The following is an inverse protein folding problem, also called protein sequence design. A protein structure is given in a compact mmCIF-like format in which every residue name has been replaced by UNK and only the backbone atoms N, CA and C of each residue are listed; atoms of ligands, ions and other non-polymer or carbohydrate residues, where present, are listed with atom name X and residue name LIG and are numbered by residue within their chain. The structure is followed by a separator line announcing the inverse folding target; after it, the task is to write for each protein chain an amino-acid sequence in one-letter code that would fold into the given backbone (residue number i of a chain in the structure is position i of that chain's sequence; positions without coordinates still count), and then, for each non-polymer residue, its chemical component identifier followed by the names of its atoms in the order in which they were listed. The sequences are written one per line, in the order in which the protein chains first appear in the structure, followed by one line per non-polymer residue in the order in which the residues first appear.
data_IF_356792525140
#
_entry.id   IF_356792525140
#
_cell.length_a   1.000
_cell.length_b   1.000
_cell.length_c   1.000
_cell.angle_alpha   90.00
_cell.angle_beta   90.00
_cell.angle_gamma   90.00
#
_symmetry.space_group_name_H-M   'P 1'
#
loop_
_entity.id
_entity.type
_entity.pdbx_description
1 polymer ?
#
# COMPACT_ATOMS: atom_id res chain seq x y z
N UNK A 1 26.90 17.88 -45.04
CA UNK A 1 26.85 17.76 -46.94
C UNK A 1 25.06 16.98 -47.09
N UNK A 2 24.35 17.56 -46.72
CA UNK A 2 23.23 17.26 -46.57
C UNK A 2 22.37 17.09 -48.04
N UNK A 3 21.71 16.16 -48.15
CA UNK A 3 20.41 15.56 -49.30
C UNK A 3 19.70 16.77 -50.55
N UNK A 4 19.82 17.01 -51.30
CA UNK A 4 19.13 17.52 -51.94
C UNK A 4 17.18 17.53 -52.30
N UNK A 5 17.29 16.77 -51.76
CA UNK A 5 16.44 15.64 -52.03
C UNK A 5 15.50 16.06 -50.52
N UNK A 6 15.84 16.48 -49.73
CA UNK A 6 14.79 16.96 -48.48
C UNK A 6 14.75 18.09 -48.56
N UNK A 7 13.58 18.70 -48.05
CA UNK A 7 13.50 20.11 -47.46
C UNK A 7 13.66 19.95 -45.65
N UNK A 8 14.90 20.46 -45.37
CA UNK A 8 14.98 20.06 -43.91
C UNK A 8 14.39 21.63 -43.56
N UNK A 9 13.20 21.37 -42.61
CA UNK A 9 12.92 22.57 -42.18
C UNK A 9 13.99 22.61 -40.56
N UNK A 10 14.89 23.75 -40.94
CA UNK A 10 15.42 24.22 -40.17
C UNK A 10 15.26 24.04 -38.56
N UNK A 11 15.09 23.18 -37.60
CA UNK A 11 14.89 23.49 -36.36
C UNK A 11 15.47 24.32 -35.40
N UNK A 12 15.50 25.13 -35.14
CA UNK A 12 15.72 26.47 -34.25
C UNK A 12 15.92 24.92 -32.88
N UNK A 13 17.66 25.63 -31.88
CA UNK A 13 18.17 24.63 -30.86
C UNK A 13 17.30 24.50 -29.85
N UNK A 14 15.97 25.58 -29.37
CA UNK A 14 15.52 25.64 -28.79
C UNK A 14 14.15 24.59 -28.92
N UNK A 15 13.90 24.35 -30.53
CA UNK A 15 12.98 23.10 -30.38
C UNK A 15 13.67 21.69 -30.50
N UNK A 16 15.01 22.12 -30.79
CA UNK A 16 15.64 20.73 -30.83
C UNK A 16 15.83 20.02 -29.43
N UNK A 17 16.13 20.94 -28.79
CA UNK A 17 16.02 20.94 -26.91
C UNK A 17 14.98 20.60 -26.90
N UNK A 18 13.28 21.17 -27.11
CA UNK A 18 12.33 20.33 -26.78
C UNK A 18 12.00 18.90 -27.28
N UNK A 19 12.76 18.83 -28.27
CA UNK A 19 12.27 17.43 -29.27
C UNK A 19 12.37 16.33 -28.13
N UNK A 20 14.10 16.64 -27.53
CA UNK A 20 15.20 15.57 -27.12
C UNK A 20 14.55 15.86 -25.25
N UNK A 21 13.92 17.06 -24.78
CA UNK A 21 13.67 16.96 -23.30
C UNK A 21 12.78 15.59 -22.89
N UNK A 22 12.79 14.81 -21.98
CA UNK A 22 12.05 14.06 -21.64
C UNK A 22 10.74 14.81 -21.02
N UNK A 23 9.31 14.57 -21.46
CA UNK A 23 8.31 15.03 -21.44
C UNK A 23 8.04 14.89 -19.65
N UNK A 24 7.88 15.80 -18.56
CA UNK A 24 7.99 15.35 -17.29
C UNK A 24 7.00 14.61 -16.80
N UNK A 25 5.89 14.06 -17.93
CA UNK A 25 5.10 13.19 -17.39
C UNK A 25 5.53 11.34 -17.63
N UNK A 26 6.85 11.74 -18.00
CA UNK A 26 7.69 10.26 -18.16
C UNK A 26 8.89 9.81 -17.10
N UNK A 27 8.73 10.26 -15.69
CA UNK A 27 8.87 9.86 -14.50
C UNK A 27 8.03 9.20 -14.01
N UNK A 28 7.89 7.79 -14.99
CA UNK A 28 7.02 6.07 -14.73
C UNK A 28 7.53 5.99 -13.07
N UNK A 29 6.78 6.08 -12.11
CA UNK A 29 6.87 5.68 -10.98
C UNK A 29 6.25 4.23 -11.51
N UNK A 30 7.42 3.54 -11.17
CA UNK A 30 6.88 1.83 -12.34
C UNK A 30 5.51 0.79 -11.96
N UNK A 31 5.16 1.68 -10.34
CA UNK A 31 3.77 1.44 -9.94
C UNK A 31 2.70 2.98 -10.15
N UNK A 32 1.29 2.80 -11.13
CA UNK A 32 0.74 3.85 -11.46
C UNK A 32 0.34 4.52 -9.77
N UNK A 33 1.04 5.09 -9.84
CA UNK A 33 0.43 5.60 -7.54
C UNK A 33 -0.92 6.64 -8.09
N UNK A 34 -2.30 6.09 -7.86
CA UNK A 34 -3.15 6.72 -7.55
C UNK A 34 -3.22 7.61 -6.83
N UNK A 35 -3.38 9.22 -6.96
CA UNK A 35 -3.25 10.47 -5.73
C UNK A 35 -3.99 10.03 -4.45
N UNK A 36 -3.43 9.90 -3.37
CA UNK A 36 -4.40 9.35 -2.22
C UNK A 36 -4.99 8.19 -2.05
N UNK A 37 -4.34 7.13 -2.98
CA UNK A 37 -4.57 5.69 -2.30
C UNK A 37 -3.29 4.64 -1.79
N UNK A 38 -3.28 4.48 -0.79
CA UNK A 38 -2.54 3.29 -0.39
C UNK A 38 -2.46 1.95 -0.24
N UNK A 39 -3.58 1.82 -1.39
CA UNK A 39 -3.86 0.46 -1.24
C UNK A 39 -2.46 -0.38 -1.28
N UNK A 40 -2.15 -0.42 -2.36
CA UNK A 40 -0.52 -1.21 -3.02
C UNK A 40 0.10 -1.84 -1.46
N UNK A 41 0.32 -0.33 -0.95
CA UNK A 41 1.40 -0.75 -0.09
C UNK A 41 0.47 -1.80 1.28
N UNK A 42 -0.96 -1.68 1.50
CA UNK A 42 -1.66 -2.42 2.27
C UNK A 42 -1.23 -4.05 1.72
N UNK A 43 -1.38 -4.11 0.32
CA UNK A 43 -1.38 -5.39 -0.22
C UNK A 43 -0.48 -6.51 0.13
N UNK A 44 0.79 -5.42 0.05
CA UNK A 44 2.08 -5.76 -0.06
C UNK A 44 2.47 -6.52 1.58
N UNK A 45 1.85 -5.23 2.67
CA UNK A 45 2.10 -5.61 4.03
C UNK A 45 0.97 -6.96 4.39
N UNK A 46 -0.25 -6.98 4.21
CA UNK A 46 -1.15 -8.39 3.91
C UNK A 46 -0.75 -9.60 3.35
N UNK A 47 -0.32 -9.36 2.12
CA UNK A 47 0.50 -11.13 1.52
C UNK A 47 2.18 -11.22 2.17
N UNK A 48 2.69 -10.79 3.05
CA UNK A 48 3.88 -10.73 3.64
C UNK A 48 3.58 -10.90 5.24
N UNK A 49 2.52 -10.18 5.25
CA UNK A 49 2.24 -10.71 6.84
C UNK A 49 1.02 -12.11 6.91
N UNK A 50 0.31 -12.40 5.95
CA UNK A 50 0.04 -13.61 6.20
C UNK A 50 1.32 -14.64 5.50
N UNK A 51 2.31 -14.40 4.95
CA UNK A 51 3.57 -15.03 4.32
C UNK A 51 4.28 -15.61 6.20
N UNK A 52 4.52 -14.65 6.47
CA UNK A 52 5.25 -14.35 8.00
C UNK A 52 4.43 -15.25 9.34
N UNK A 53 3.40 -15.55 8.85
CA UNK A 53 2.08 -15.81 9.41
C UNK A 53 2.37 -17.68 9.39
N UNK A 54 2.09 -17.76 8.37
CA UNK A 54 2.61 -19.26 7.57
C UNK A 54 4.29 -19.96 8.56
N UNK A 55 5.13 -19.29 7.96
CA UNK A 55 6.19 -19.56 8.35
C UNK A 55 6.71 -19.48 9.71
N UNK A 56 6.04 -18.76 10.22
CA UNK A 56 6.01 -18.16 11.48
C UNK A 56 5.90 -19.48 12.66
N UNK A 57 4.71 -20.22 11.62
CA UNK A 57 3.81 -21.89 12.50
C UNK A 57 4.81 -22.56 13.30
N UNK A 58 5.86 -22.88 12.95
CA UNK A 58 6.53 -23.64 13.05
C UNK A 58 7.99 -23.80 14.37
N UNK A 59 7.67 -22.44 14.96
CA UNK A 59 8.51 -21.75 16.22
C UNK A 59 7.23 -22.06 17.43
N UNK A 60 6.04 -22.17 17.07
CA UNK A 60 5.08 -22.11 18.19
C UNK A 60 5.45 -23.32 19.04
N UNK A 61 5.67 -24.54 18.69
CA UNK A 61 6.20 -25.49 19.50
C UNK A 61 4.41 -26.08 19.59
N UNK A 62 4.30 -26.12 21.49
CA UNK A 62 3.22 -26.99 21.78
C UNK A 62 2.15 -26.49 21.40
N UNK A 63 1.89 -25.16 21.30
CA UNK A 63 0.53 -24.72 20.85
C UNK A 63 0.17 -24.80 19.74
N UNK A 64 1.19 -25.25 18.83
CA UNK A 64 0.85 -25.34 17.64
C UNK A 64 -0.40 -26.07 17.03
N UNK A 65 -0.46 -27.36 17.44
CA UNK A 65 -1.93 -27.94 17.02
C UNK A 65 -3.50 -26.94 17.56
N UNK A 66 -3.23 -26.37 17.87
CA UNK A 66 -4.60 -25.12 18.47
C UNK A 66 -4.67 -24.31 17.39
N UNK A 67 -3.72 -23.32 17.31
CA UNK A 67 -3.28 -22.00 16.73
C UNK A 67 -3.14 -21.99 15.42
N UNK A 68 -2.58 -23.21 15.14
CA UNK A 68 -2.34 -23.65 13.55
C UNK A 68 -3.28 -23.81 12.47
N UNK A 69 -4.65 -23.92 12.80
CA UNK A 69 -6.21 -23.94 12.08
C UNK A 69 -6.31 -22.65 11.43
N UNK A 70 -6.53 -21.88 12.71
CA UNK A 70 -6.38 -20.15 12.83
C UNK A 70 -5.31 -19.70 12.03
N UNK A 71 -4.58 -19.69 12.23
CA UNK A 71 -3.11 -19.06 11.45
C UNK A 71 -3.58 -19.40 10.12
N UNK A 72 -3.95 -20.98 9.59
CA UNK A 72 -4.17 -20.79 7.72
C UNK A 72 -4.92 -19.99 7.10
N UNK A 73 -6.11 -20.33 8.49
CA UNK A 73 -7.67 -19.81 7.64
C UNK A 73 -7.41 -18.09 7.61
N UNK A 74 -6.83 -17.80 8.69
CA UNK A 74 -6.52 -16.56 8.91
C UNK A 74 -5.52 -15.79 7.60
N UNK A 75 -4.62 -16.48 7.49
CA UNK A 75 -3.42 -16.29 6.19
C UNK A 75 -4.47 -16.29 4.87
N UNK A 76 -5.21 -17.32 4.72
CA UNK A 76 -6.20 -17.55 3.26
C UNK A 76 -7.12 -16.25 3.28
N UNK A 77 -7.62 -15.99 4.20
CA UNK A 77 -8.95 -14.81 4.43
C UNK A 77 -8.03 -13.25 4.36
N UNK A 78 -6.93 -13.08 4.67
CA UNK A 78 -6.21 -12.29 4.53
C UNK A 78 -5.76 -12.37 3.61
N UNK A 79 -5.09 -12.96 2.59
CA UNK A 79 -4.93 -13.11 0.72
C UNK A 79 -6.11 -12.90 0.04
N UNK A 80 -7.25 -13.68 0.28
CA UNK A 80 -7.79 -13.35 -0.23
C UNK A 80 -8.86 -11.48 -0.52
N UNK A 81 -8.89 -11.20 1.11
CA UNK A 81 -8.60 -9.56 0.69
C UNK A 81 -8.10 -8.86 -0.13
N UNK A 82 -6.67 -9.09 0.60
CA UNK A 82 -5.36 -8.35 -0.37
C UNK A 82 -5.30 -8.42 -1.93
N UNK A 83 -6.22 -9.96 -2.56
CA UNK A 83 -6.30 -10.05 -3.49
C UNK A 83 -7.24 -8.86 -4.28
N UNK A 84 -8.12 -9.19 -3.74
CA UNK A 84 -9.63 -7.93 -3.82
C UNK A 84 -9.51 -6.57 -3.59
N UNK A 85 -8.60 -5.95 -3.06
CA UNK A 85 -8.38 -4.25 -2.79
C UNK A 85 -7.98 -3.91 -4.13
N UNK A 86 -8.82 -3.17 -4.24
CA UNK A 86 -8.63 -2.02 -5.53
C UNK A 86 -8.93 -0.66 -5.48
N UNK A 87 -8.86 0.26 -6.01
CA UNK A 87 -8.98 1.87 -6.15
C UNK A 87 -10.57 1.95 -6.49
N UNK A 88 -10.97 1.27 -7.02
CA UNK A 88 -12.56 1.32 -7.23
C UNK A 88 -13.70 0.92 -6.32
N UNK A 89 -13.32 -0.22 -4.94
CA UNK A 89 -13.86 -0.33 -4.29
C UNK A 89 -13.84 -0.08 -2.92
N UNK A 90 -14.37 0.82 -2.20
CA UNK A 90 -14.24 1.69 -1.26
C UNK A 90 -14.33 0.69 0.33
N UNK A 91 -15.13 -0.05 -0.29
CA UNK A 91 -15.28 -0.78 1.30
C UNK A 91 -14.72 -2.29 1.50
N UNK A 92 -13.99 -2.65 0.31
CA UNK A 92 -12.92 -3.46 0.53
C UNK A 92 -11.40 -2.87 1.22
N UNK A 93 -11.18 -1.40 1.03
CA UNK A 93 -10.35 -1.19 2.41
C UNK A 93 -11.01 -0.87 3.74
N UNK A 94 -11.82 -0.66 3.87
CA UNK A 94 -12.51 -0.93 5.35
C UNK A 94 -12.21 -2.31 5.88
N UNK A 95 -13.04 -3.26 4.77
CA UNK A 95 -12.34 -4.46 5.40
C UNK A 95 -10.97 -4.59 5.84
N UNK A 96 -10.13 -4.45 4.67
CA UNK A 96 -8.43 -4.44 4.82
C UNK A 96 -8.27 -3.70 6.32
N UNK A 97 -8.61 -2.58 6.68
CA UNK A 97 -8.16 -1.86 7.87
C UNK A 97 -9.31 -3.07 9.33
N UNK A 98 -10.50 -3.65 9.17
CA UNK A 98 -10.43 -4.21 9.88
C UNK A 98 -9.68 -5.79 10.31
N UNK A 99 -9.79 -6.73 9.34
CA UNK A 99 -8.51 -7.23 9.22
C UNK A 99 -7.72 -7.04 9.84
N UNK A 100 -6.73 -5.94 9.87
CA UNK A 100 -5.40 -5.42 10.07
C UNK A 100 -5.43 -5.44 11.36
N UNK A 101 -6.41 -4.26 11.44
CA UNK A 101 -7.06 -4.06 13.31
C UNK A 101 -6.93 -5.42 13.87
N UNK A 102 -7.46 -6.67 13.55
CA UNK A 102 -7.99 -7.47 14.38
C UNK A 102 -6.51 -8.35 14.35
N UNK A 103 -5.98 -8.54 13.20
CA UNK A 103 -4.86 -9.51 12.91
C UNK A 103 -3.38 -8.40 13.86
N UNK A 104 -3.50 -7.41 14.15
CA UNK A 104 -2.81 -6.27 14.97
C UNK A 104 -2.93 -6.86 16.61
N UNK A 105 -4.07 -6.67 16.59
CA UNK A 105 -4.91 -6.96 18.32
C UNK A 105 -4.40 -8.57 18.89
N UNK A 106 -4.93 -9.50 18.05
CA UNK A 106 -4.45 -10.94 18.10
C UNK A 106 -2.73 -11.45 18.37
N UNK A 107 -1.94 -10.77 17.39
CA UNK A 107 -0.71 -11.41 17.84
C UNK A 107 0.57 -10.85 18.59
N UNK A 108 -0.23 -9.45 18.87
CA UNK A 108 0.24 -8.64 20.06
C UNK A 108 -0.08 -9.48 21.67
N UNK A 109 -1.66 -9.31 21.60
CA UNK A 109 -2.26 -10.44 22.56
C UNK A 109 -1.29 -11.77 22.81
N UNK A 110 -1.29 -12.25 21.85
CA UNK A 110 -0.53 -13.74 22.28
C UNK A 110 0.78 -13.41 22.27
N UNK A 111 1.48 -12.67 21.83
CA UNK A 111 2.72 -12.24 21.83
C UNK A 111 3.14 -11.49 23.46
N UNK A 112 2.25 -11.13 24.45
CA UNK A 112 2.27 -10.69 25.80
C UNK A 112 1.89 -11.56 26.21
N UNK A 113 0.69 -12.40 26.51
CA UNK A 113 0.09 -13.30 27.33
C UNK A 113 1.01 -14.35 27.37
N UNK A 114 1.80 -14.60 26.39
CA UNK A 114 2.84 -16.30 26.53
C UNK A 114 4.10 -15.34 27.14
N UNK A 115 4.15 -14.45 27.07
CA UNK A 115 5.98 -14.09 27.41
C UNK A 115 6.99 -14.79 27.93
N UNK A 116 6.06 -15.25 29.37
CA UNK A 116 7.20 -16.05 29.92
C UNK A 116 7.08 -17.72 29.92
N UNK A 117 6.00 -18.32 28.78
CA UNK A 117 6.31 -19.53 28.04
C UNK A 117 6.97 -19.61 26.51
N UNK A 118 6.85 -18.80 25.87
CA UNK A 118 7.16 -18.82 24.59
C UNK A 118 8.58 -18.32 24.81
N UNK A 119 8.80 -19.36 23.32
CA UNK A 119 10.82 -19.31 23.08
C UNK A 119 10.51 -17.67 22.39
N UNK A 120 11.88 -16.90 22.97
CA UNK A 120 12.21 -15.28 22.29
C UNK A 120 12.03 -15.23 21.32
N UNK A 121 12.19 -16.03 20.30
CA UNK A 121 12.08 -16.07 18.69
C UNK A 121 10.45 -16.40 18.46
N UNK A 122 9.62 -16.94 19.03
CA UNK A 122 8.33 -16.62 18.85
C UNK A 122 7.66 -15.69 19.36
N UNK A 123 8.19 -14.90 20.40
CA UNK A 123 7.71 -13.86 20.77
C UNK A 123 8.12 -12.33 19.85
N UNK A 124 9.59 -12.47 19.14
CA UNK A 124 9.69 -11.31 18.33
C UNK A 124 9.29 -11.99 16.80
N UNK A 125 8.74 -12.99 16.63
CA UNK A 125 7.90 -13.46 15.44
C UNK A 125 6.63 -13.13 15.34
N UNK A 126 6.05 -13.08 16.95
CA UNK A 126 4.19 -12.70 16.92
C UNK A 126 4.28 -10.96 16.84
N UNK A 127 5.35 -10.96 17.53
CA UNK A 127 5.41 -8.74 17.59
C UNK A 127 5.92 -7.90 16.12
N UNK A 128 6.82 -9.10 15.24
CA UNK A 128 6.81 -8.90 14.15
C UNK A 128 5.51 -8.47 12.99
N UNK A 129 5.05 -9.79 13.42
CA UNK A 129 3.87 -10.15 12.41
C UNK A 129 2.63 -9.01 12.97
N UNK A 130 2.66 -8.78 14.70
CA UNK A 130 1.51 -7.43 15.14
C UNK A 130 1.86 -6.48 14.50
N UNK A 131 3.53 -6.07 14.45
CA UNK A 131 3.81 -4.62 13.40
C UNK A 131 3.46 -4.29 12.00
N UNK A 132 3.61 -5.71 11.22
CA UNK A 132 3.08 -5.54 9.65
C UNK A 132 2.03 -5.34 9.90
N UNK A 133 0.82 -6.04 10.17
CA UNK A 133 -0.52 -6.03 10.52
C UNK A 133 -1.14 -4.18 11.27
N UNK A 134 -0.08 -3.81 12.08
CA UNK A 134 -0.01 -2.26 12.89
C UNK A 134 0.19 -1.44 11.39
N UNK A 135 0.75 -1.71 10.76
CA UNK A 135 1.07 -0.49 9.48
C UNK A 135 0.20 -0.57 8.39
N UNK A 136 -0.31 -1.73 8.40
CA UNK A 136 -1.51 -2.45 7.50
C UNK A 136 -2.57 -1.68 7.64
N UNK A 137 -2.86 -2.02 8.93
CA UNK A 137 -3.77 -0.88 9.39
C UNK A 137 -3.88 0.62 9.50
N UNK A 138 -2.74 1.12 9.73
CA UNK A 138 -2.58 2.62 8.94
C UNK A 138 -2.89 3.07 7.93
N UNK A 139 -2.16 1.86 6.86
CA UNK A 139 -2.70 2.77 5.36
C UNK A 139 -4.12 2.39 5.18
N UNK A 140 -4.45 1.33 5.17
CA UNK A 140 -6.03 0.88 5.04
C UNK A 140 -6.92 2.30 5.44
N UNK A 141 -6.97 3.02 6.99
CA UNK A 141 -7.25 3.84 7.12
C UNK A 141 -6.84 5.35 6.56
N UNK A 142 -6.18 5.46 6.02
CA UNK A 142 -5.62 6.30 5.47
C UNK A 142 -6.15 6.51 3.97
N UNK A 143 -6.31 5.40 3.33
CA UNK A 143 -6.74 5.02 1.81
C UNK A 143 -8.40 5.03 2.55
N UNK A 144 -9.13 4.61 3.38
CA UNK A 144 -10.45 4.95 4.06
C UNK A 144 -10.88 6.32 3.99
N UNK A 145 -10.12 7.36 4.84
CA UNK A 145 -10.08 8.64 4.80
C UNK A 145 -10.23 9.11 3.86
N UNK A 146 -9.02 9.12 2.57
CA UNK A 146 -9.48 9.55 1.48
C UNK A 146 -10.73 9.38 0.12
N UNK A 147 -11.59 8.11 0.29
CA UNK A 147 -12.51 7.69 0.08
C UNK A 147 -13.65 8.71 0.73
N UNK A 148 -13.92 8.66 1.83
CA UNK A 148 -14.42 9.54 2.93
C UNK A 148 -14.52 11.09 2.37
N UNK A 149 -13.31 11.57 1.80
CA UNK A 149 -13.00 12.63 1.55
C UNK A 149 -13.21 12.95 0.06
N UNK A 150 -13.56 12.65 -1.17
CA UNK A 150 -13.38 12.16 -1.88
C UNK A 150 -12.74 12.46 -2.69
N UNK A 151 -11.23 12.69 -1.90
CA UNK A 151 -9.63 12.81 -2.39
C UNK A 151 -8.72 11.88 -3.50
N UNK A 152 -9.50 10.58 -3.56
CA UNK A 152 -8.93 9.74 -4.20
C UNK A 152 -9.25 10.02 -5.55
N UNK A 153 -7.75 10.07 -6.41
CA UNK A 153 -7.64 10.17 -7.77
C UNK A 153 -7.66 11.71 -8.28
N UNK A 154 -7.55 12.99 -7.02
CA UNK A 154 -7.59 14.08 -7.64
C UNK A 154 -5.95 14.71 -7.15
N UNK A 155 -5.12 14.84 -7.88
CA UNK A 155 -4.20 15.83 -8.18
C UNK A 155 -4.07 16.74 -6.78
N UNK A 156 -3.66 17.63 -6.09
CA UNK A 156 -3.27 18.81 -5.81
C UNK A 156 -2.62 19.50 -6.36
N UNK A 157 -4.01 19.99 -7.38
CA UNK A 157 -3.32 21.23 -8.25
C UNK A 157 -3.30 22.44 -7.63
N UNK A 158 -2.48 23.15 -7.82
CA UNK A 158 -1.75 24.59 -7.17
C UNK A 158 -2.81 26.01 -7.46
N UNK A 159 -3.74 25.64 -8.92
CA UNK A 159 -4.97 26.19 -8.89
C UNK A 159 -5.98 26.22 -8.20
N UNK A 160 -6.27 25.36 -6.97
CA UNK A 160 -7.55 25.68 -6.07
C UNK A 160 -7.56 26.73 -4.66
N UNK A 161 -6.53 26.79 -4.91
CA UNK A 161 -6.09 28.46 -3.92
C UNK A 161 -6.12 29.81 -4.86
N UNK A 162 -6.07 30.27 -6.02
CA UNK A 162 -6.51 31.09 -6.65
C UNK A 162 -7.51 30.99 -6.92
N UNK A 163 -8.64 30.34 -7.46
CA UNK A 163 -10.33 30.53 -7.62
C UNK A 163 -11.14 30.95 -5.93
N UNK A 164 -10.27 31.31 -5.08
CA UNK A 164 -11.12 31.93 -3.58
C UNK A 164 -10.43 33.29 -3.67
N UNK A 165 -9.54 33.56 -4.13
CA UNK A 165 -9.35 35.46 -4.21
C UNK A 165 -10.05 36.35 -5.61
N UNK A 166 -10.42 35.59 -6.48
CA UNK A 166 -11.57 35.94 -7.72
C UNK A 166 -13.11 36.04 -7.41
N UNK A 167 -13.05 35.94 -6.29
CA UNK A 167 -14.70 35.97 -5.38
C UNK A 167 -14.87 36.83 -4.44
N UNK A 168 -13.65 37.46 -4.17
CA UNK A 168 -13.48 38.67 -2.89
C UNK A 168 -13.43 40.14 -3.90
N UNK A 169 -12.92 40.16 -4.82
CA UNK A 169 -13.01 41.20 -5.61
C UNK A 169 -13.81 41.74 -6.48
#
# INVERSE_FOLDING_TARGET
MSDPRHNEVDLTDTEVAAMYSPSPASVRAWWPSVPHYWGDGVRQLLLGGATLMVVASPFYGSNLRVEFPFVIVGALVIVAFAALTSPRVWWISAVDAILSGAGAIIYATWGIFEYGTISPIALVLRLAIAFIFLFAFYFSMKTVRAFTLGQVGKRETIDEFEERDDKLA
#
